data_IF_878978499897
#
_entry.id   IF_878978499897
#
_cell.length_a   1.000
_cell.length_b   1.000
_cell.length_c   1.000
_cell.angle_alpha   90.00
_cell.angle_beta   90.00
_cell.angle_gamma   90.00
#
_symmetry.space_group_name_H-M   'P 1'
#
loop_
_entity.id
_entity.type
_entity.pdbx_description
1 polymer ?
#
# COMPACT_ATOMS: atom_id res chain seq x y z
N UNK A 1 -42.31 -6.59 3.91
CA UNK A 1 -40.91 -7.05 4.31
C UNK A 1 -39.87 -6.22 2.71
N UNK A 2 -39.41 -5.19 3.41
CA UNK A 2 -38.65 -4.60 3.26
C UNK A 2 -37.12 -5.66 3.08
N UNK A 3 -36.40 -4.82 1.94
CA UNK A 3 -34.70 -4.29 1.86
C UNK A 3 -34.64 -3.51 0.39
N UNK A 4 -34.34 -2.05 1.00
CA UNK A 4 -33.42 -1.32 1.26
C UNK A 4 -32.67 -1.24 -0.28
N UNK A 5 -33.20 0.09 -0.69
CA UNK A 5 -32.36 0.58 -1.70
C UNK A 5 -30.99 0.92 -1.58
N UNK A 6 -30.14 1.26 -2.50
CA UNK A 6 -28.72 1.89 -1.96
C UNK A 6 -27.32 0.82 -1.59
N UNK A 7 -27.12 -0.06 -2.87
CA UNK A 7 -25.76 -0.25 -2.57
C UNK A 7 -25.32 0.68 -3.69
N UNK A 8 -24.57 1.69 -3.10
CA UNK A 8 -24.14 2.99 -3.81
C UNK A 8 -22.68 1.99 -4.55
N UNK A 9 -22.62 1.48 -5.88
CA UNK A 9 -21.33 1.27 -6.16
C UNK A 9 -20.54 2.43 -6.31
N UNK A 10 -19.21 2.77 -5.09
CA UNK A 10 -18.10 3.59 -5.73
C UNK A 10 -17.73 2.75 -6.75
N UNK A 11 -17.99 3.11 -7.96
CA UNK A 11 -17.07 3.09 -9.57
C UNK A 11 -15.93 4.37 -9.07
N UNK A 12 -14.96 4.05 -8.74
CA UNK A 12 -13.82 5.29 -8.26
C UNK A 12 -13.52 5.59 -9.89
N UNK A 13 -13.53 5.97 -10.40
CA UNK A 13 -13.14 6.64 -11.34
C UNK A 13 -11.39 6.42 -11.56
N UNK A 14 -10.80 5.79 -11.64
CA UNK A 14 -8.99 5.41 -11.65
C UNK A 14 -8.52 6.39 -12.73
N UNK A 15 -9.33 7.65 -13.41
CA UNK A 15 -8.83 8.04 -14.51
C UNK A 15 -9.31 9.54 -14.02
N UNK A 16 -7.60 10.05 -13.67
CA UNK A 16 -7.49 11.61 -13.04
C UNK A 16 -6.15 12.04 -13.76
N UNK A 17 -5.95 13.17 -14.22
CA UNK A 17 -4.92 13.86 -15.51
C UNK A 17 -3.56 14.18 -14.74
N UNK A 18 -2.51 13.99 -15.81
CA UNK A 18 -0.89 14.08 -15.72
C UNK A 18 -0.70 15.69 -14.75
N UNK A 19 -0.60 15.08 -13.53
CA UNK A 19 0.43 15.57 -12.66
C UNK A 19 1.59 14.49 -13.13
N UNK A 20 2.83 15.13 -13.07
CA UNK A 20 3.75 13.86 -12.85
C UNK A 20 4.30 13.62 -11.47
N UNK A 21 2.85 12.76 -11.11
CA UNK A 21 2.83 11.99 -9.70
C UNK A 21 4.02 11.45 -9.38
N UNK A 22 4.49 11.46 -8.00
CA UNK A 22 5.74 10.54 -7.86
C UNK A 22 5.18 9.31 -7.62
N UNK A 23 6.35 8.14 -8.08
CA UNK A 23 5.92 6.70 -8.06
C UNK A 23 6.84 6.36 -7.27
N UNK A 24 6.57 5.13 -6.47
CA UNK A 24 6.82 4.63 -5.64
C UNK A 24 6.60 3.38 -5.65
N UNK A 25 7.68 2.46 -5.20
CA UNK A 25 7.77 0.73 -5.38
C UNK A 25 6.22 0.30 -4.07
N UNK A 26 6.28 0.90 -3.07
CA UNK A 26 5.35 0.47 -1.93
C UNK A 26 4.79 1.51 -1.43
N UNK A 27 3.12 0.83 -1.34
CA UNK A 27 2.48 1.95 -0.41
C UNK A 27 1.47 1.61 0.68
N UNK A 28 0.97 1.96 1.51
CA UNK A 28 0.21 1.63 2.53
C UNK A 28 -0.56 2.79 3.31
N UNK A 29 -1.97 2.59 3.73
CA UNK A 29 -2.81 3.68 4.07
C UNK A 29 -2.59 3.74 5.55
N UNK A 30 -2.59 5.26 6.07
CA UNK A 30 -2.63 5.69 7.50
C UNK A 30 -3.63 5.25 8.15
N UNK A 31 -3.72 5.46 9.74
CA UNK A 31 -4.63 6.02 10.50
C UNK A 31 -4.76 7.37 10.68
N UNK A 32 -3.94 8.20 10.65
CA UNK A 32 -3.81 9.71 10.53
C UNK A 32 -2.87 10.13 9.51
N UNK A 33 -2.25 11.39 9.25
CA UNK A 33 -1.03 11.95 8.65
C UNK A 33 -0.07 11.85 9.78
N UNK A 34 1.14 11.10 9.17
CA UNK A 34 2.28 10.99 9.91
C UNK A 34 1.87 9.65 11.17
N UNK A 35 0.74 8.81 11.45
CA UNK A 35 0.24 8.15 12.29
C UNK A 35 1.07 6.36 11.52
N UNK A 36 -0.02 5.93 12.74
CA UNK A 36 0.97 4.29 12.12
C UNK A 36 0.11 3.70 11.11
N UNK A 37 0.30 3.02 9.93
CA UNK A 37 -0.21 2.22 9.14
C UNK A 37 -1.70 1.96 9.36
N UNK A 38 -2.85 1.67 8.96
CA UNK A 38 -3.95 1.38 8.99
C UNK A 38 -4.40 -0.21 7.58
N UNK A 39 -3.70 -1.48 8.58
CA UNK A 39 -3.66 -2.79 7.71
C UNK A 39 -4.80 -2.74 7.17
N UNK A 40 -5.86 -2.74 7.70
CA UNK A 40 -7.51 -2.73 7.59
C UNK A 40 -8.02 -2.31 6.34
N UNK A 41 -7.83 -0.61 6.19
CA UNK A 41 -7.99 -0.46 4.80
C UNK A 41 -6.86 -0.29 3.69
N UNK A 42 -5.73 -0.53 3.98
CA UNK A 42 -4.59 -0.82 3.48
C UNK A 42 -5.35 -2.31 2.20
N UNK A 43 -5.69 -3.62 3.03
CA UNK A 43 -6.49 -4.63 2.49
C UNK A 43 -7.06 -3.98 1.77
N UNK A 44 -8.44 -3.15 2.45
CA UNK A 44 -9.58 -2.81 1.36
C UNK A 44 -8.94 -2.61 -0.01
N UNK A 45 -8.11 -1.36 -0.12
CA UNK A 45 -7.37 -0.87 -1.37
C UNK A 45 -6.93 -2.42 -2.35
N UNK A 46 -6.77 -3.27 -1.60
CA UNK A 46 -5.55 -4.31 -2.37
C UNK A 46 -7.19 -5.02 -3.12
N UNK A 47 -8.16 -4.90 -2.23
CA UNK A 47 -9.11 -5.53 -2.83
C UNK A 47 -10.19 -4.85 -3.98
N UNK A 48 -10.03 -3.59 -3.72
CA UNK A 48 -10.76 -2.97 -4.01
C UNK A 48 -10.64 -2.42 -5.39
N UNK A 49 -9.27 -2.97 -6.23
CA UNK A 49 -8.86 -2.08 -6.95
C UNK A 49 -8.81 -3.28 -8.70
N UNK A 50 -9.64 -4.61 -8.62
CA UNK A 50 -9.04 -5.92 -9.13
C UNK A 50 -8.20 -5.27 -10.37
N UNK A 51 -8.45 -6.00 -11.20
CA UNK A 51 -7.43 -6.34 -12.68
C UNK A 51 -6.79 -4.77 -13.06
N UNK A 52 -7.67 -3.84 -13.21
CA UNK A 52 -7.18 -2.40 -13.42
C UNK A 52 -5.60 -2.41 -12.43
N UNK A 53 -5.56 -2.44 -11.59
CA UNK A 53 -4.31 -1.86 -10.91
C UNK A 53 -3.30 -3.12 -9.78
N UNK A 54 -4.22 -3.92 -9.52
CA UNK A 54 -4.15 -5.37 -9.11
C UNK A 54 -2.55 -4.97 -8.17
N UNK A 55 -2.76 -4.83 -6.82
CA UNK A 55 -1.84 -4.53 -5.67
C UNK A 55 -1.94 -6.03 -5.04
N UNK A 56 -0.74 -6.01 -4.83
CA UNK A 56 -0.35 -7.41 -3.97
C UNK A 56 0.17 -7.19 -2.92
N UNK A 57 0.52 -7.83 -1.80
CA UNK A 57 1.28 -7.38 -0.59
C UNK A 57 2.86 -7.83 -1.28
N UNK A 58 3.91 -6.60 -0.60
CA UNK A 58 5.09 -6.59 -1.45
C UNK A 58 6.31 -6.68 -0.41
N UNK A 59 7.48 -7.78 -0.26
CA UNK A 59 7.63 -7.55 -1.83
C UNK A 59 7.66 -8.65 -2.03
N UNK A 60 6.20 -8.62 -3.33
CA UNK A 60 5.78 -9.71 -4.23
C UNK A 60 7.03 -10.54 -4.45
N UNK A 61 7.66 -10.29 -5.19
CA UNK A 61 9.29 -11.37 -6.09
C UNK A 61 10.05 -11.94 -5.19
N UNK A 62 9.87 -11.80 -4.17
CA UNK A 62 10.11 -12.72 -2.47
C UNK A 62 8.99 -13.52 -1.84
N UNK A 63 8.14 -13.16 -1.87
CA UNK A 63 7.18 -13.65 -1.41
C UNK A 63 5.42 -12.86 -1.79
N UNK A 64 4.70 -12.96 -2.84
CA UNK A 64 3.64 -12.57 -3.45
C UNK A 64 2.21 -12.73 -2.15
N UNK A 65 2.93 -13.67 -1.49
CA UNK A 65 1.44 -14.71 -0.42
C UNK A 65 1.96 -14.19 0.67
N UNK A 66 2.88 -13.88 1.32
CA UNK A 66 3.37 -13.50 2.82
C UNK A 66 2.79 -11.72 3.11
N UNK A 67 2.16 -11.92 3.98
CA UNK A 67 1.86 -10.34 4.57
C UNK A 67 3.12 -10.48 5.54
N UNK A 68 4.25 -10.70 5.49
CA UNK A 68 5.57 -10.00 5.90
C UNK A 68 5.80 -8.56 6.13
N UNK A 69 6.07 -8.25 7.39
CA UNK A 69 6.07 -7.08 7.46
C UNK A 69 7.40 -6.33 7.22
N UNK A 70 7.31 -5.17 7.07
CA UNK A 70 8.56 -4.42 6.47
C UNK A 70 8.93 -3.75 7.94
N UNK A 71 10.38 -3.46 8.58
CA UNK A 71 11.23 -3.06 9.60
C UNK A 71 11.36 -1.26 8.70
N UNK A 72 10.74 -0.73 9.80
CA UNK A 72 10.81 1.01 9.88
C UNK A 72 12.28 1.14 9.98
N UNK A 73 12.38 1.99 8.83
CA UNK A 73 13.79 3.01 8.43
C UNK A 73 14.14 4.55 8.96
N UNK A 74 15.02 4.78 10.42
CA UNK A 74 14.72 6.34 10.48
C UNK A 74 15.17 7.12 9.61
N UNK A 75 16.22 6.72 8.66
CA UNK A 75 16.61 7.63 7.65
C UNK A 75 17.30 6.96 6.90
N UNK A 76 17.53 7.10 5.57
CA UNK A 76 17.32 6.73 4.02
C UNK A 76 16.55 6.42 3.25
N UNK A 77 16.07 5.12 1.95
CA UNK A 77 15.49 4.41 1.53
C UNK A 77 14.82 3.57 2.88
N UNK A 78 13.53 3.40 2.50
CA UNK A 78 12.50 2.70 2.96
C UNK A 78 11.54 3.12 3.76
N UNK A 79 10.58 2.34 4.43
CA UNK A 79 9.37 3.10 5.00
C UNK A 79 9.54 3.92 6.25
N UNK A 80 9.35 4.44 6.48
CA UNK A 80 9.25 5.64 8.11
C UNK A 80 8.31 4.90 9.05
N UNK A 81 7.11 3.88 8.49
CA UNK A 81 6.61 3.00 9.81
C UNK A 81 6.73 1.87 9.03
N UNK A 82 6.93 0.86 10.49
CA UNK A 82 6.40 -0.50 10.51
C UNK A 82 5.27 -1.19 9.97
N UNK A 83 5.42 -2.19 8.99
CA UNK A 83 4.16 -2.68 8.72
C UNK A 83 4.05 -3.78 7.41
N UNK A 84 2.58 -3.66 7.04
CA UNK A 84 2.36 -4.29 5.85
C UNK A 84 2.38 -2.97 4.87
N UNK A 85 2.96 -3.21 3.59
CA UNK A 85 2.97 -2.16 2.31
C UNK A 85 2.42 -3.17 0.93
N UNK A 86 1.35 -2.66 0.10
CA UNK A 86 1.37 -3.03 -1.11
C UNK A 86 2.13 -2.91 -2.15
N UNK A 87 2.50 -3.43 -3.38
CA UNK A 87 3.24 -3.05 -4.42
C UNK A 87 2.28 -3.45 -5.65
N UNK A 88 2.31 -2.58 -6.58
CA UNK A 88 1.95 -2.74 -8.12
C UNK A 88 2.22 -4.37 -8.86
N UNK A 89 1.66 -5.21 -9.55
CA UNK A 89 2.12 -6.38 -10.11
C UNK A 89 2.49 -5.14 -11.76
N UNK A 90 2.07 -4.09 -11.80
CA UNK A 90 2.30 -3.66 -13.42
C UNK A 90 3.41 -2.62 -13.12
N UNK A 91 4.20 -2.43 -12.10
CA UNK A 91 5.16 -0.95 -11.60
C UNK A 91 5.23 -0.69 -10.60
N UNK A 92 5.25 0.79 -10.99
CA UNK A 92 5.19 1.49 -9.52
C UNK A 92 4.02 2.34 -9.61
N UNK A 93 3.46 2.35 -8.00
CA UNK A 93 2.46 3.01 -7.66
C UNK A 93 2.51 4.41 -7.52
N UNK A 94 1.37 4.94 -8.51
CA UNK A 94 1.24 7.10 -8.37
C UNK A 94 1.38 6.73 -6.94
N UNK A 95 1.61 7.57 -6.32
CA UNK A 95 1.14 8.14 -4.89
C UNK A 95 -0.10 8.86 -4.67
N UNK A 96 -0.49 10.04 -5.56
CA UNK A 96 -2.00 10.48 -5.54
C UNK A 96 -3.33 10.18 -5.79
N UNK A 97 -3.18 8.65 -6.60
CA UNK A 97 -3.88 8.09 -6.93
C UNK A 97 -3.95 6.84 -5.64
N UNK A 98 -2.80 6.11 -4.98
CA UNK A 98 -3.06 5.64 -4.28
C UNK A 98 -3.60 6.13 -2.74
N UNK A 99 -3.10 7.67 -2.46
CA UNK A 99 -3.75 8.63 -1.83
C UNK A 99 -5.18 8.31 -1.56
N UNK A 100 -5.94 8.54 -2.84
CA UNK A 100 -6.91 9.18 -3.09
C UNK A 100 -7.86 7.51 -2.90
N UNK A 101 -7.20 6.63 -3.22
CA UNK A 101 -7.87 4.90 -2.64
C UNK A 101 -8.19 4.97 -1.46
N UNK A 102 -6.82 5.15 -0.34
CA UNK A 102 -6.68 5.10 0.92
C UNK A 102 -8.22 5.88 1.56
N UNK A 103 -8.03 7.14 1.34
CA UNK A 103 -8.80 8.12 1.54
C UNK A 103 -10.58 7.83 1.20
N UNK A 104 -11.08 7.06 -0.13
CA UNK A 104 -12.23 6.27 -0.72
C UNK A 104 -12.86 4.87 0.41
N UNK A 105 -11.25 4.27 0.89
CA UNK A 105 -11.82 3.00 2.21
C UNK A 105 -11.96 3.87 3.13
N UNK A 106 -11.88 5.30 3.34
CA UNK A 106 -11.81 5.84 4.61
C UNK A 106 -10.58 6.35 5.60
N UNK A 107 -9.23 5.72 4.90
CA UNK A 107 -8.02 5.80 6.31
C UNK A 107 -8.17 7.42 6.22
N UNK A 108 -6.98 8.06 6.78
CA UNK A 108 -6.32 9.29 6.98
C UNK A 108 -5.66 10.00 5.87
N UNK A 109 -4.71 8.92 5.46
CA UNK A 109 -3.53 9.42 4.77
C UNK A 109 -3.27 8.13 4.02
N UNK A 110 -1.84 8.29 3.09
CA UNK A 110 -1.02 7.13 2.78
C UNK A 110 0.31 7.47 3.11
N UNK A 111 1.47 6.29 2.97
CA UNK A 111 2.48 6.56 3.67
C UNK A 111 3.23 5.68 1.54
N UNK A 112 3.94 6.00 1.35
CA UNK A 112 4.44 5.44 0.08
C UNK A 112 6.47 5.44 0.74
N UNK A 113 7.21 4.48 -0.45
CA UNK A 113 8.28 4.98 -0.40
C UNK A 113 8.92 3.95 -1.65
N UNK A 114 10.30 4.02 -1.40
CA UNK A 114 11.13 3.62 -2.64
C UNK A 114 12.16 2.38 -2.17
N UNK A 115 12.59 1.31 -2.58
CA UNK A 115 13.52 0.54 -2.15
C UNK A 115 14.52 0.43 -3.24
N UNK A 116 15.76 0.46 -3.39
CA UNK A 116 16.75 -0.08 -3.96
C UNK A 116 16.79 -1.46 -4.19
N UNK A 117 17.09 -1.53 -2.40
CA UNK A 117 17.32 -3.17 -2.46
C UNK A 117 16.47 -3.84 -1.22
N UNK A 118 16.78 -4.86 -1.22
CA UNK A 118 15.86 -6.06 -0.44
C UNK A 118 17.00 -6.66 0.53
N UNK A 119 16.41 -6.63 1.29
CA UNK A 119 17.20 -7.54 2.71
C UNK A 119 16.05 -8.59 3.37
N UNK A 120 15.72 -9.73 3.30
CA UNK A 120 15.08 -10.34 4.04
C UNK A 120 15.48 -10.99 5.21
N UNK A 121 14.65 -10.83 6.06
CA UNK A 121 15.42 -11.47 7.36
C UNK A 121 15.09 -12.88 7.83
N UNK A 122 15.93 -12.81 8.62
CA UNK A 122 15.43 -14.46 9.61
C UNK A 122 14.39 -14.79 10.28
N UNK A 123 14.00 -15.86 10.06
CA UNK A 123 12.78 -15.96 11.63
C UNK A 123 12.85 -15.17 12.93
N UNK A 124 14.15 -15.18 13.18
CA UNK A 124 14.60 -14.78 14.72
C UNK A 124 14.18 -13.01 14.59
N UNK A 125 13.62 -12.23 13.57
CA UNK A 125 13.34 -11.31 13.51
C UNK A 125 12.13 -11.09 12.55
N UNK A 126 11.03 -12.48 12.81
CA UNK A 126 9.78 -12.33 12.15
C UNK A 126 9.29 -12.66 10.96
N UNK A 127 10.86 -13.14 9.87
CA UNK A 127 10.34 -13.23 8.42
C UNK A 127 10.38 -11.81 8.35
N UNK A 128 11.05 -10.75 8.61
CA UNK A 128 10.68 -9.08 8.51
C UNK A 128 11.60 -8.92 6.73
N UNK A 129 10.93 -7.54 6.03
CA UNK A 129 11.51 -6.91 4.96
C UNK A 129 12.22 -6.24 5.52
N UNK A 130 13.35 -5.80 5.22
CA UNK A 130 14.29 -3.91 5.23
C UNK A 130 14.82 -3.94 3.78
N UNK A 131 14.67 -1.94 3.82
CA UNK A 131 15.48 -1.57 2.61
C UNK A 131 16.41 -1.35 3.01
N UNK A 132 17.63 -1.71 1.93
CA UNK A 132 18.99 -1.39 2.14
C UNK A 132 19.62 -0.55 0.95
N UNK A 133 20.51 0.16 1.30
CA UNK A 133 20.69 0.86 0.33
C UNK A 133 21.73 0.43 -1.00
#
# INVERSE_FOLDING_TARGET
MLLSTKALALAINCFLPLAAAASYDYCACQTKTDGALDDTKTSLVARSCGDSYSFVYGPAINDANSKQPWLRRDTGAGPRFQGLFLQSIFGKIEGNLFYNLCRDVGAADSSCFNCARLQQNGPSQGGTFQCTE
#
